data_IF_076126359707
#
_entry.id   IF_076126359707
#
_cell.length_a   1.000
_cell.length_b   1.000
_cell.length_c   1.000
_cell.angle_alpha   90.00
_cell.angle_beta   90.00
_cell.angle_gamma   90.00
#
_symmetry.space_group_name_H-M   'P 1'
#
loop_
_entity.id
_entity.type
_entity.pdbx_description
1 polymer ?
#
# COMPACT_ATOMS: atom_id res chain seq x y z
N UNK A 1 -18.70 -4.24 -3.77
CA UNK A 1 -17.53 -5.14 -2.86
C UNK A 1 -17.46 -4.07 -1.83
N UNK A 2 -16.95 -5.18 -0.79
CA UNK A 2 -16.41 -3.73 0.37
C UNK A 2 -14.99 -4.68 -0.09
N UNK A 3 -13.91 -3.70 0.60
CA UNK A 3 -12.81 -3.58 0.52
C UNK A 3 -11.93 -3.55 1.53
N UNK A 4 -11.88 -4.43 2.56
CA UNK A 4 -11.00 -4.01 3.63
C UNK A 4 -9.54 -3.41 3.45
N UNK A 5 -9.10 -2.40 4.52
CA UNK A 5 -7.64 -2.78 4.01
C UNK A 5 -7.00 -1.41 4.58
N UNK A 6 -5.98 -1.59 5.11
CA UNK A 6 -5.14 -0.98 5.80
C UNK A 6 -3.61 -0.18 5.29
N UNK A 7 -3.68 1.14 5.87
CA UNK A 7 -2.44 1.64 4.90
C UNK A 7 -1.32 1.96 6.21
N UNK A 8 -0.17 1.41 6.14
CA UNK A 8 1.32 1.32 6.96
C UNK A 8 1.76 2.74 6.77
N UNK A 9 1.81 4.05 7.29
CA UNK A 9 2.46 4.78 7.18
C UNK A 9 3.44 5.31 8.40
N UNK A 10 4.13 6.30 8.31
CA UNK A 10 5.17 6.78 9.21
C UNK A 10 5.58 8.20 9.26
N UNK A 11 6.04 8.76 10.33
CA UNK A 11 6.40 9.97 10.11
C UNK A 11 7.54 10.98 9.50
N UNK A 12 8.74 9.48 9.02
CA UNK A 12 9.85 9.73 7.72
C UNK A 12 9.85 8.40 7.46
N UNK A 13 10.91 8.40 6.05
CA UNK A 13 11.39 7.74 5.98
C UNK A 13 12.52 6.84 7.09
N UNK A 14 12.92 5.29 6.70
CA UNK A 14 13.65 4.38 7.52
C UNK A 14 12.89 4.10 9.13
N UNK A 15 11.54 4.59 8.91
CA UNK A 15 10.89 4.07 10.26
C UNK A 15 10.37 2.64 10.28
N UNK A 16 10.74 1.64 9.56
CA UNK A 16 10.41 0.03 9.76
C UNK A 16 8.99 0.14 9.27
N UNK A 17 8.48 0.73 8.16
CA UNK A 17 7.21 0.26 7.59
C UNK A 17 6.89 -0.46 7.11
N UNK A 18 7.89 -1.13 6.11
CA UNK A 18 8.40 -2.61 5.42
C UNK A 18 8.46 -3.85 6.62
N UNK A 19 8.91 -3.65 7.08
CA UNK A 19 8.94 -4.51 8.38
C UNK A 19 7.88 -4.84 8.84
N UNK A 20 7.04 -3.75 9.31
CA UNK A 20 5.57 -3.51 9.80
C UNK A 20 4.21 -4.13 8.80
N UNK A 21 4.37 -3.83 7.76
CA UNK A 21 3.82 -4.52 6.44
C UNK A 21 3.99 -5.78 6.65
N UNK A 22 4.88 -6.17 6.54
CA UNK A 22 5.50 -7.82 6.07
C UNK A 22 5.10 -8.37 7.08
N UNK A 23 4.89 -7.98 8.22
CA UNK A 23 4.81 -8.50 9.93
C UNK A 23 3.14 -8.75 9.66
N UNK A 24 2.16 -7.88 9.79
CA UNK A 24 1.00 -7.71 9.30
C UNK A 24 0.36 -8.58 8.08
N UNK A 25 1.09 -8.38 6.99
CA UNK A 25 0.50 -9.71 6.07
C UNK A 25 1.03 -10.68 6.34
N UNK A 26 2.10 -11.43 6.69
CA UNK A 26 2.48 -12.77 7.48
C UNK A 26 1.21 -13.31 7.96
N UNK A 27 0.78 -11.96 9.21
CA UNK A 27 0.43 -12.59 10.12
C UNK A 27 -0.98 -12.81 9.81
N UNK A 28 -1.41 -11.78 8.97
CA UNK A 28 -2.74 -12.29 8.16
C UNK A 28 -3.28 -14.10 7.12
N UNK A 29 -1.92 -13.94 6.78
CA UNK A 29 -1.51 -15.25 6.23
C UNK A 29 -1.88 -16.87 6.89
N UNK A 30 -1.04 -16.21 8.29
CA UNK A 30 -0.37 -17.52 8.92
C UNK A 30 -1.94 -17.44 9.24
N UNK A 31 -3.64 -16.69 9.90
CA UNK A 31 -4.52 -17.23 10.11
C UNK A 31 -5.37 -17.18 8.77
N UNK A 32 -5.14 -17.46 7.41
CA UNK A 32 -5.97 -18.01 6.22
C UNK A 32 -6.41 -16.84 5.32
N UNK A 33 -6.15 -15.64 5.85
CA UNK A 33 -7.06 -14.67 4.75
C UNK A 33 -6.03 -14.04 3.95
N UNK A 34 -6.81 -14.01 2.56
CA UNK A 34 -5.71 -13.59 1.33
C UNK A 34 -5.65 -12.37 1.44
N UNK A 35 -4.51 -11.60 1.15
CA UNK A 35 -4.09 -10.63 1.08
C UNK A 35 -3.29 -9.55 -0.16
N UNK A 36 -4.44 -8.57 -0.76
CA UNK A 36 -3.28 -8.33 -1.61
C UNK A 36 -2.73 -6.72 -1.39
N UNK A 37 -1.41 -6.85 -1.49
CA UNK A 37 -0.40 -6.11 -1.07
C UNK A 37 -0.41 -5.37 -1.68
N UNK A 38 -0.32 -3.84 -1.81
CA UNK A 38 0.09 -2.27 -2.25
C UNK A 38 1.52 -1.83 -1.97
N UNK A 39 2.25 -1.05 -2.90
CA UNK A 39 2.95 0.04 -2.49
C UNK A 39 2.36 1.45 -3.02
N UNK A 40 2.58 2.01 -2.13
CA UNK A 40 2.64 4.14 -2.79
C UNK A 40 4.31 4.38 -2.82
N UNK A 41 4.65 4.27 -3.97
CA UNK A 41 5.86 5.15 -4.46
C UNK A 41 6.17 3.67 -5.00
N UNK A 42 7.14 4.36 -5.83
CA UNK A 42 7.84 3.09 -7.01
C UNK A 42 8.97 2.38 -6.78
N UNK A 43 9.00 2.06 -5.79
CA UNK A 43 10.34 1.20 -4.91
C UNK A 43 8.91 0.04 -5.38
N UNK A 44 10.77 -0.94 -6.27
CA UNK A 44 10.61 -2.05 -6.49
C UNK A 44 10.78 -3.35 -5.69
N UNK A 45 12.31 -2.73 -4.73
CA UNK A 45 12.36 -4.00 -3.77
C UNK A 45 11.44 -3.96 -2.75
N UNK A 46 10.79 -2.83 -2.37
CA UNK A 46 9.72 -3.14 -1.37
C UNK A 46 9.01 -4.02 -1.72
N UNK A 47 8.01 -3.43 -3.02
CA UNK A 47 7.01 -4.06 -3.57
C UNK A 47 7.52 -5.98 -3.47
N UNK A 48 8.68 -5.82 -3.91
CA UNK A 48 8.86 -7.41 -4.19
C UNK A 48 9.14 -8.11 -2.94
N UNK A 49 9.25 -7.61 -1.44
CA UNK A 49 8.81 -8.05 0.04
C UNK A 49 7.24 -8.21 0.07
N UNK A 50 6.71 -7.31 -0.34
CA UNK A 50 5.23 -7.18 -0.54
C UNK A 50 4.72 -8.50 -0.98
N UNK A 51 4.82 -8.85 -2.04
CA UNK A 51 4.63 -9.67 -3.19
C UNK A 51 5.12 -11.05 -2.53
N UNK A 52 6.56 -10.90 -2.02
CA UNK A 52 6.25 -12.46 -1.49
C UNK A 52 5.90 -12.95 -0.36
N UNK A 53 5.74 -11.56 0.69
CA UNK A 53 4.80 -12.11 1.87
C UNK A 53 3.22 -12.78 1.30
N UNK A 54 2.65 -11.74 0.76
CA UNK A 54 1.38 -12.06 0.33
C UNK A 54 0.93 -13.61 -0.87
N UNK A 55 2.43 -13.48 -1.34
CA UNK A 55 2.28 -14.67 -2.20
C UNK A 55 1.33 -14.55 -3.70
N UNK A 56 1.30 -13.39 -3.63
CA UNK A 56 0.44 -12.44 -4.66
C UNK A 56 1.24 -11.27 -5.35
N UNK A 57 1.12 -11.18 -6.43
CA UNK A 57 1.73 -9.59 -6.82
C UNK A 57 1.50 -8.30 -6.47
N UNK A 58 2.33 -7.86 -5.97
CA UNK A 58 2.45 -6.50 -5.51
C UNK A 58 2.02 -5.06 -6.27
N UNK A 59 1.12 -4.59 -6.71
CA UNK A 59 0.65 -3.08 -7.62
C UNK A 59 0.88 -1.60 -7.03
N UNK A 60 1.82 -0.68 -7.68
CA UNK A 60 1.90 0.96 -7.05
C UNK A 60 0.46 1.35 -7.10
N UNK A 61 0.81 2.08 -6.27
CA UNK A 61 -0.25 2.96 -5.78
C UNK A 61 -0.07 4.50 -5.76
N UNK A 62 1.16 5.17 -6.55
CA UNK A 62 1.69 6.23 -6.37
C UNK A 62 1.15 7.30 -7.02
N UNK A 63 0.35 8.36 -5.89
CA UNK A 63 -0.53 9.18 -7.03
C UNK A 63 0.48 10.49 -7.22
N UNK A 64 1.74 10.33 -7.32
CA UNK A 64 2.79 11.18 -8.48
C UNK A 64 2.59 10.29 -9.54
N UNK A 65 2.88 9.17 -9.69
CA UNK A 65 2.82 8.89 -11.11
C UNK A 65 1.38 8.44 -11.55
N UNK A 66 0.30 8.55 -11.13
CA UNK A 66 -1.23 7.85 -11.07
C UNK A 66 -1.95 9.05 -10.87
N UNK A 67 -2.91 9.00 -11.97
CA UNK A 67 -4.41 10.04 -11.64
C UNK A 67 -5.26 9.44 -10.40
N UNK A 68 -5.68 10.09 -9.83
CA UNK A 68 -6.42 9.94 -8.66
C UNK A 68 -7.75 8.62 -9.13
N UNK A 69 -8.70 8.62 -10.27
CA UNK A 69 -8.75 8.29 -11.00
C UNK A 69 -8.14 6.66 -11.36
N UNK A 70 -7.17 6.88 -11.68
CA UNK A 70 -6.47 5.13 -12.42
C UNK A 70 -5.86 4.48 -10.71
N UNK A 71 -5.85 5.18 -9.79
CA UNK A 71 -5.33 4.67 -8.54
C UNK A 71 -6.58 4.18 -8.27
N UNK A 72 -8.00 4.44 -8.03
CA UNK A 72 -8.97 3.66 -7.42
C UNK A 72 -9.39 2.70 -8.44
N UNK A 73 -9.05 3.08 -10.19
CA UNK A 73 -9.77 1.86 -10.68
C UNK A 73 -8.46 0.70 -10.61
N UNK A 74 -6.97 0.77 -10.52
CA UNK A 74 -5.92 0.01 -9.96
C UNK A 74 -6.01 -0.84 -8.65
N UNK A 75 -6.61 -0.46 -7.75
CA UNK A 75 -6.77 -0.48 -6.36
C UNK A 75 -7.86 -1.49 -6.58
N UNK A 76 -9.05 -1.51 -7.30
CA UNK A 76 -10.02 -2.36 -7.61
C UNK A 76 -9.99 -3.77 -8.41
N UNK A 77 -9.28 -3.26 -9.76
CA UNK A 77 -8.85 -4.03 -9.91
C UNK A 77 -7.89 -5.54 -9.52
N UNK A 78 -6.85 -4.92 -8.93
CA UNK A 78 -6.23 -5.73 -8.15
C UNK A 78 -6.29 -6.04 -6.69
N UNK A 79 -7.69 -5.45 -6.07
CA UNK A 79 -7.75 -6.28 -4.59
C UNK A 79 -8.85 -7.51 -5.21
N UNK A 80 -7.98 -8.57 -4.82
CA UNK A 80 -8.83 -9.72 -4.89
C UNK A 80 -9.98 -9.71 -3.85
N UNK A 81 -10.93 -10.78 -4.33
CA UNK A 81 -12.36 -11.05 -3.83
C UNK A 81 -12.27 -11.47 -2.32
N UNK A 82 -13.00 -11.19 -1.47
CA UNK A 82 -12.32 -11.65 -0.09
C UNK A 82 -11.14 -11.41 0.75
N UNK A 83 -10.11 -10.81 -0.02
CA UNK A 83 -8.88 -10.00 0.63
C UNK A 83 -8.65 -8.92 1.26
N UNK A 84 -8.17 -8.88 2.26
CA UNK A 84 -7.96 -7.71 2.93
C UNK A 84 -6.54 -7.00 2.58
N UNK A 85 -6.45 -5.55 1.73
CA UNK A 85 -6.10 -4.77 1.37
C UNK A 85 -4.80 -4.54 2.24
N UNK A 86 -3.39 -4.70 1.66
CA UNK A 86 -2.19 -3.95 3.27
C UNK A 86 -1.31 -2.93 2.21
N UNK A 87 -1.39 -1.74 2.19
CA UNK A 87 -0.83 -1.06 1.65
C UNK A 87 0.43 -0.29 2.36
N UNK A 88 1.46 -0.36 2.12
CA UNK A 88 2.95 0.32 2.55
C UNK A 88 2.48 1.72 1.89
N UNK A 89 2.98 2.53 2.85
CA UNK A 89 3.10 4.48 2.24
C UNK A 89 4.79 4.22 2.41
N UNK A 90 5.06 5.20 1.35
CA UNK A 90 6.55 5.92 1.08
C UNK A 90 6.23 7.14 2.15
N UNK A 91 7.94 7.30 2.38
CA UNK A 91 8.57 8.42 3.11
C UNK A 91 6.99 9.04 4.16
N UNK A 92 7.24 9.93 4.46
CA UNK A 92 6.29 10.40 5.80
C UNK A 92 4.89 10.78 5.50
N UNK A 93 3.95 10.43 6.31
CA UNK A 93 2.52 11.08 6.71
C UNK A 93 2.12 11.93 5.73
N UNK A 94 2.17 13.19 5.89
CA UNK A 94 2.10 14.34 5.23
C UNK A 94 3.06 14.76 3.68
N UNK A 95 3.94 13.97 3.42
CA UNK A 95 5.36 14.33 2.44
C UNK A 95 4.55 13.97 0.98
N UNK A 96 4.38 15.55 0.25
CA UNK A 96 4.24 15.73 -1.00
C UNK A 96 4.72 16.97 -1.78
N UNK A 97 5.11 16.62 -3.12
CA UNK A 97 5.55 17.57 -3.70
C UNK A 97 4.92 18.83 -4.22
N UNK A 98 3.63 19.33 -3.95
CA UNK A 98 2.66 20.37 -3.50
C UNK A 98 2.23 20.64 -2.20
N UNK A 99 1.78 21.71 -2.20
CA UNK A 99 1.50 22.25 -0.56
C UNK A 99 -0.16 21.78 -0.50
N UNK A 100 -1.10 21.45 -1.65
CA UNK A 100 -2.25 20.86 -0.92
C UNK A 100 -2.45 19.44 -0.35
N UNK A 101 -0.89 18.53 -0.45
CA UNK A 101 -0.79 17.53 -0.41
C UNK A 101 -1.20 16.11 -1.06
N UNK A 102 -1.70 16.75 -2.61
CA UNK A 102 -2.17 16.02 -3.49
C UNK A 102 -1.46 14.27 -3.89
N UNK A 103 0.20 14.48 -3.16
CA UNK A 103 0.16 13.36 -3.29
C UNK A 103 0.90 12.55 -2.11
N UNK A 104 -0.09 12.97 -0.64
CA UNK A 104 0.87 12.42 0.70
C UNK A 104 0.33 11.07 0.72
N UNK A 105 0.49 10.42 1.70
CA UNK A 105 -0.43 9.41 1.87
C UNK A 105 -1.78 9.81 2.78
N UNK A 106 -1.39 10.44 3.36
CA UNK A 106 -2.97 10.82 3.91
C UNK A 106 -3.98 11.57 2.89
N UNK A 107 -3.09 11.72 2.06
CA UNK A 107 -4.77 12.17 0.26
C UNK A 107 -5.33 11.02 0.12
N UNK A 108 -4.26 9.60 -0.47
CA UNK A 108 -4.53 8.23 -0.55
C UNK A 108 -5.41 7.68 0.36
N UNK A 109 -5.28 7.70 1.70
CA UNK A 109 -5.90 7.24 2.61
C UNK A 109 -7.72 7.50 2.31
N UNK A 110 -7.94 8.83 1.80
CA UNK A 110 -9.49 8.89 2.03
C UNK A 110 -10.09 8.32 0.61
#
# INVERSE_FOLDING_TARGET
MKYPRIIVSALSGGSGKTITSLGIISSLKAKGYLVSPFKKGPDYIDAGWLALAAGQPCYNLDTFLLSPSKIIQLFKTHTQSDSIAVIEANRGIYDSIDYEGSTSTAELAK
#
